data_IF_165941855185
#
_entry.id   IF_165941855185
#
_cell.length_a   1.000
_cell.length_b   1.000
_cell.length_c   1.000
_cell.angle_alpha   90.00
_cell.angle_beta   90.00
_cell.angle_gamma   90.00
#
_symmetry.space_group_name_H-M   'P 1'
#
loop_
_entity.id
_entity.type
_entity.pdbx_description
1 polymer ?
#
# COMPACT_ATOMS: atom_id res chain seq x y z
N UNK A 1 26.20 -2.86 11.22
CA UNK A 1 25.04 -2.04 11.22
C UNK A 1 24.24 -3.18 11.64
N UNK A 2 23.90 -4.29 11.13
CA UNK A 2 22.84 -5.83 11.97
C UNK A 2 22.86 -6.09 13.19
N UNK A 3 24.19 -5.85 13.73
CA UNK A 3 24.79 -6.52 15.34
C UNK A 3 24.39 -5.45 15.58
N UNK A 4 23.95 -4.11 15.53
CA UNK A 4 24.41 -2.64 16.76
C UNK A 4 22.69 -2.83 17.05
N UNK A 5 21.81 -3.17 16.15
CA UNK A 5 20.17 -2.85 15.91
C UNK A 5 19.96 -4.27 16.61
N UNK A 6 20.16 -5.20 16.94
CA UNK A 6 20.04 -6.40 17.19
C UNK A 6 20.27 -6.23 18.81
N UNK A 7 21.48 -5.97 18.95
CA UNK A 7 21.57 -5.77 20.26
C UNK A 7 20.66 -4.76 20.75
N UNK A 8 20.47 -3.65 20.28
CA UNK A 8 19.74 -2.53 20.90
C UNK A 8 18.42 -3.02 21.04
N UNK A 9 17.49 -3.36 19.88
CA UNK A 9 16.31 -4.26 20.21
C UNK A 9 16.11 -5.38 21.43
N UNK A 10 17.23 -5.98 21.52
CA UNK A 10 17.33 -6.89 22.79
C UNK A 10 17.70 -6.55 24.09
N UNK A 11 18.52 -5.18 24.05
CA UNK A 11 18.40 -4.35 25.38
C UNK A 11 17.10 -3.78 25.78
N UNK A 12 16.05 -3.42 24.98
CA UNK A 12 14.90 -3.25 25.52
C UNK A 12 13.71 -4.41 25.39
N UNK A 13 14.04 -5.11 24.71
CA UNK A 13 13.32 -6.60 24.66
C UNK A 13 14.08 -7.78 25.30
N UNK A 14 14.61 -7.77 26.62
CA UNK A 14 14.99 -9.34 27.07
C UNK A 14 14.82 -10.77 26.65
N UNK A 15 13.31 -10.88 26.30
CA UNK A 15 12.63 -12.05 25.55
C UNK A 15 12.72 -12.55 24.40
N UNK A 16 13.83 -11.71 23.65
CA UNK A 16 14.44 -12.03 22.53
C UNK A 16 15.83 -12.26 22.27
N UNK A 17 16.85 -12.43 23.86
CA UNK A 17 17.82 -12.73 23.97
C UNK A 17 18.24 -14.49 23.49
N UNK A 18 16.81 -15.32 23.58
CA UNK A 18 16.77 -16.76 23.54
C UNK A 18 16.94 -16.99 21.88
N UNK A 19 16.40 -16.49 21.28
CA UNK A 19 16.31 -16.61 19.68
C UNK A 19 17.53 -16.00 18.64
N UNK A 20 17.19 -16.63 17.29
CA UNK A 20 18.65 -16.31 16.26
C UNK A 20 17.82 -15.86 15.75
N UNK A 21 18.70 -14.71 15.32
CA UNK A 21 18.21 -13.42 13.93
C UNK A 21 18.90 -14.02 12.87
N UNK A 22 17.78 -14.23 11.95
CA UNK A 22 17.87 -14.61 10.28
C UNK A 22 17.81 -13.13 9.66
N UNK A 23 18.71 -12.39 9.18
CA UNK A 23 18.76 -10.87 8.27
C UNK A 23 17.98 -11.79 7.39
N UNK A 24 16.98 -10.40 6.77
CA UNK A 24 16.30 -10.85 5.06
C UNK A 24 17.00 -9.74 4.19
N UNK A 25 17.42 -10.27 3.22
CA UNK A 25 17.90 -8.96 2.51
C UNK A 25 16.80 -7.85 1.92
N UNK A 26 17.37 -6.91 2.20
CA UNK A 26 16.57 -6.05 1.89
C UNK A 26 16.23 -5.68 -0.05
N UNK A 27 15.10 -5.82 -0.31
CA UNK A 27 15.06 -5.68 -1.98
C UNK A 27 15.02 -4.44 -2.64
N UNK A 28 15.30 -3.50 -2.01
CA UNK A 28 14.71 -1.69 -2.10
C UNK A 28 15.84 -1.18 -1.49
N UNK A 29 16.67 -0.18 -1.59
CA UNK A 29 17.70 0.66 -0.91
C UNK A 29 16.75 1.33 -0.42
N UNK A 30 15.31 2.46 -0.28
CA UNK A 30 14.78 3.28 -0.07
C UNK A 30 14.30 1.76 0.90
N UNK A 31 14.06 0.69 1.07
CA UNK A 31 13.14 0.26 2.00
C UNK A 31 12.99 0.92 3.28
N UNK A 32 11.49 0.70 3.61
CA UNK A 32 11.16 1.53 4.81
C UNK A 32 11.66 0.80 6.29
N UNK A 33 11.73 -0.65 6.24
CA UNK A 33 11.67 -1.71 6.77
C UNK A 33 12.84 -2.38 6.90
N UNK A 34 14.06 -2.98 7.96
CA UNK A 34 14.70 -3.93 8.07
C UNK A 34 13.71 -5.08 8.84
N UNK A 35 14.16 -6.31 8.02
CA UNK A 35 12.84 -7.45 8.06
C UNK A 35 13.92 -8.46 8.58
N UNK A 36 13.38 -9.34 9.80
CA UNK A 36 14.52 -10.38 10.25
C UNK A 36 13.14 -11.93 10.26
N UNK A 37 13.87 -13.21 10.06
CA UNK A 37 13.57 -14.04 10.77
C UNK A 37 14.27 -14.14 12.09
N UNK A 38 13.17 -14.43 13.09
CA UNK A 38 13.36 -14.85 14.72
C UNK A 38 12.83 -15.87 14.78
N UNK A 39 13.66 -17.04 15.03
CA UNK A 39 13.45 -18.40 15.53
C UNK A 39 13.79 -18.88 16.85
N UNK A 40 12.70 -18.95 17.95
CA UNK A 40 12.89 -19.14 19.29
C UNK A 40 12.13 -20.57 19.38
N UNK A 41 12.69 -21.33 20.43
CA UNK A 41 11.93 -22.76 20.79
C UNK A 41 11.24 -23.57 19.51
N UNK A 42 11.59 -23.46 18.32
CA UNK A 42 11.05 -24.12 16.94
C UNK A 42 9.73 -23.42 16.92
N UNK A 43 9.41 -22.15 16.79
CA UNK A 43 8.93 -20.97 16.51
C UNK A 43 9.83 -20.16 15.98
N UNK A 44 9.08 -19.71 14.63
CA UNK A 44 9.37 -19.15 13.67
C UNK A 44 8.78 -17.59 13.44
N UNK A 45 9.13 -16.81 13.95
CA UNK A 45 8.13 -14.97 13.68
C UNK A 45 9.06 -14.15 12.71
N UNK A 46 8.16 -13.01 12.10
CA UNK A 46 8.72 -12.09 11.27
C UNK A 46 9.32 -10.66 12.38
N UNK A 47 10.10 -10.30 12.46
CA UNK A 47 10.39 -8.69 12.73
C UNK A 47 11.10 -7.78 11.75
N UNK A 48 10.04 -7.43 11.78
CA UNK A 48 10.00 -5.86 11.19
C UNK A 48 10.70 -4.66 11.94
N UNK A 49 11.64 -3.77 11.78
CA UNK A 49 12.25 -2.55 12.24
C UNK A 49 11.70 -1.32 11.58
N UNK A 50 11.22 -0.24 11.79
CA UNK A 50 11.69 0.94 11.04
C UNK A 50 12.68 1.43 10.87
N UNK A 51 13.09 2.07 9.79
CA UNK A 51 14.56 2.26 9.44
C UNK A 51 14.58 3.68 9.55
N UNK A 52 15.69 4.02 10.58
CA UNK A 52 14.99 5.74 11.21
C UNK A 52 15.78 6.04 9.84
N UNK A 53 16.71 6.03 9.36
CA UNK A 53 17.25 6.85 8.02
C UNK A 53 16.62 6.99 6.59
N UNK A 54 16.05 6.05 6.74
CA UNK A 54 14.98 6.01 4.65
C UNK A 54 13.60 5.75 5.30
N UNK A 55 12.55 5.59 6.31
CA UNK A 55 11.25 5.65 6.27
C UNK A 55 10.86 7.00 6.14
N UNK A 56 11.41 8.09 6.05
CA UNK A 56 10.77 9.40 5.36
C UNK A 56 11.27 10.33 4.46
N UNK A 57 12.32 9.19 4.05
CA UNK A 57 13.01 10.14 2.57
C UNK A 57 12.39 9.39 1.24
N UNK A 58 11.67 8.34 1.06
CA UNK A 58 11.41 8.48 -0.68
C UNK A 58 9.84 8.74 -0.40
N UNK A 59 9.73 8.84 -2.06
CA UNK A 59 8.43 9.93 -2.77
C UNK A 59 6.94 9.13 -2.33
N UNK A 60 7.19 7.72 -1.74
CA UNK A 60 6.21 6.91 -1.28
C UNK A 60 5.41 7.68 -0.53
N UNK A 61 6.51 7.80 0.56
CA UNK A 61 5.60 7.90 1.89
C UNK A 61 5.51 9.16 2.37
N UNK A 62 6.42 10.72 1.24
CA UNK A 62 5.93 11.64 1.17
C UNK A 62 4.49 11.55 0.58
N UNK A 63 4.17 11.15 -0.38
CA UNK A 63 2.87 11.25 -0.88
C UNK A 63 1.77 10.41 -0.17
N UNK A 64 2.03 9.33 0.84
CA UNK A 64 1.04 9.25 1.67
C UNK A 64 0.79 10.02 2.93
N UNK A 65 1.82 10.55 3.02
CA UNK A 65 1.76 11.78 3.81
C UNK A 65 0.82 12.64 3.46
N UNK A 66 1.42 13.34 2.77
CA UNK A 66 0.42 14.53 2.10
C UNK A 66 -0.83 14.54 1.62
N UNK A 67 -0.70 13.34 0.94
CA UNK A 67 -2.65 12.69 0.41
C UNK A 67 -3.55 12.28 1.18
N UNK A 68 -2.96 11.71 2.84
CA UNK A 68 -3.78 10.85 3.68
C UNK A 68 -3.35 10.98 5.08
N UNK A 69 -2.64 11.91 5.21
CA UNK A 69 -2.24 12.15 6.43
C UNK A 69 -1.50 11.33 7.44
N UNK A 70 -1.08 9.98 6.78
CA UNK A 70 -0.66 8.79 7.47
C UNK A 70 1.04 8.72 7.44
N UNK A 71 1.64 9.23 8.68
CA UNK A 71 3.25 8.72 8.77
C UNK A 71 3.26 7.67 9.55
N UNK A 72 4.19 6.78 8.58
CA UNK A 72 4.41 4.96 9.32
C UNK A 72 4.90 4.88 10.29
N UNK A 73 6.14 6.09 11.36
CA UNK A 73 5.94 5.38 13.10
C UNK A 73 4.51 5.52 13.53
N UNK A 74 3.58 6.46 13.32
CA UNK A 74 2.40 6.36 13.61
C UNK A 74 1.50 5.28 12.82
N UNK A 75 1.50 4.93 12.32
CA UNK A 75 0.47 4.13 11.65
C UNK A 75 0.91 2.33 12.36
N UNK A 76 1.97 2.27 12.62
CA UNK A 76 3.24 1.44 13.55
C UNK A 76 2.11 1.55 14.65
N UNK A 77 1.97 2.31 15.29
CA UNK A 77 1.60 2.51 16.92
C UNK A 77 -0.24 2.12 16.91
N UNK A 78 -0.96 1.94 15.92
CA UNK A 78 -2.39 1.56 15.52
C UNK A 78 -2.35 0.19 14.88
N UNK A 79 -1.38 -0.88 14.40
CA UNK A 79 -1.40 -1.92 14.51
C UNK A 79 -2.38 -3.03 15.21
N UNK A 80 -2.35 -2.57 16.00
CA UNK A 80 -3.40 -3.71 17.14
C UNK A 80 -4.76 -3.36 16.86
N UNK A 81 -5.33 -2.57 16.43
CA UNK A 81 -6.38 -1.80 15.69
C UNK A 81 -6.40 -2.45 14.06
N UNK A 82 -5.68 -2.04 13.30
CA UNK A 82 -5.40 -2.52 12.22
C UNK A 82 -5.30 -3.62 11.28
N UNK A 83 -5.05 -4.57 12.32
CA UNK A 83 -5.00 -5.87 11.58
C UNK A 83 -5.71 -6.77 11.72
N UNK A 84 -6.02 -6.90 12.93
CA UNK A 84 -7.72 -7.45 13.00
C UNK A 84 -8.83 -7.19 11.95
N UNK A 85 -8.97 -5.22 11.96
CA UNK A 85 -9.73 -5.08 10.87
C UNK A 85 -9.47 -5.14 8.93
N UNK A 86 -8.11 -5.63 8.80
CA UNK A 86 -7.90 -6.04 7.60
C UNK A 86 -8.30 -7.47 7.56
N UNK A 87 -7.88 -8.29 8.54
CA UNK A 87 -7.85 -10.02 8.76
C UNK A 87 -9.72 -10.71 8.35
N UNK A 88 -10.36 -8.95 8.70
CA UNK A 88 -11.99 -9.41 8.98
C UNK A 88 -12.40 -8.87 7.78
N UNK A 89 -11.55 -8.20 6.89
CA UNK A 89 -12.10 -7.87 5.34
C UNK A 89 -11.63 -8.61 4.21
N UNK A 90 -10.79 -10.01 4.44
CA UNK A 90 -9.91 -10.93 3.53
C UNK A 90 -10.29 -11.77 3.83
N UNK A 91 -9.88 -13.01 2.74
CA UNK A 91 -10.07 -14.41 3.07
C UNK A 91 -8.46 -14.73 2.86
N UNK A 92 -6.78 -13.76 2.62
CA UNK A 92 -5.89 -14.34 2.98
C UNK A 92 -5.35 -14.10 4.83
N UNK A 93 -4.30 -14.51 4.34
CA UNK A 93 -4.42 -14.78 6.20
C UNK A 93 -3.37 -13.36 6.41
N UNK A 94 -3.57 -12.91 7.12
CA UNK A 94 -2.71 -11.53 7.92
C UNK A 94 -2.03 -12.19 9.15
N UNK A 95 -0.77 -11.99 8.92
CA UNK A 95 0.34 -12.38 10.04
C UNK A 95 -0.79 -12.03 11.66
N UNK A 96 -0.74 -13.06 12.32
CA UNK A 96 -0.72 -12.07 13.71
C UNK A 96 0.13 -11.63 14.81
N UNK A 97 -0.49 -11.00 14.71
CA UNK A 97 0.49 -9.62 15.39
C UNK A 97 0.98 -9.87 17.13
N UNK A 98 2.05 -10.22 17.36
CA UNK A 98 2.34 -10.44 18.81
C UNK A 98 2.90 -9.82 19.63
N UNK A 99 3.92 -8.82 18.80
CA UNK A 99 4.04 -7.90 20.11
C UNK A 99 4.44 -6.33 18.95
N UNK A 100 4.25 -5.38 19.73
CA UNK A 100 4.54 -3.69 19.10
C UNK A 100 5.70 -3.27 19.76
N UNK A 101 6.80 -2.53 19.33
CA UNK A 101 7.69 -1.78 19.90
C UNK A 101 7.65 -0.59 19.84
N UNK A 102 7.47 0.23 20.46
CA UNK A 102 7.13 1.84 20.60
C UNK A 102 8.17 2.06 21.59
N UNK A 103 8.92 2.59 20.98
CA UNK A 103 10.21 3.20 21.64
C UNK A 103 10.64 4.59 21.08
N UNK A 104 9.86 5.88 20.80
CA UNK A 104 10.50 7.14 20.28
C UNK A 104 11.71 7.26 20.76
N UNK A 105 12.01 7.40 22.06
CA UNK A 105 12.95 8.65 22.36
C UNK A 105 14.07 7.62 22.27
N UNK A 106 14.35 5.80 21.59
CA UNK A 106 15.35 5.71 21.09
C UNK A 106 15.20 5.22 19.57
N UNK A 107 14.52 6.06 18.86
CA UNK A 107 14.36 6.25 17.49
C UNK A 107 13.69 4.71 17.19
N UNK A 108 12.94 3.65 17.84
CA UNK A 108 12.78 2.15 18.09
C UNK A 108 11.13 1.97 17.45
N UNK A 109 11.22 1.82 16.25
CA UNK A 109 9.61 1.54 15.99
C UNK A 109 9.44 -0.03 15.14
N UNK A 110 8.75 -0.96 15.74
CA UNK A 110 9.07 -2.17 15.08
C UNK A 110 7.31 -2.94 15.86
N UNK A 111 7.51 -4.21 14.67
CA UNK A 111 6.71 -5.66 15.20
C UNK A 111 7.63 -6.51 15.11
N UNK A 112 6.63 -7.53 15.73
CA UNK A 112 6.85 -8.97 15.91
C UNK A 112 5.23 -9.53 15.05
N UNK A 113 5.44 -10.64 14.59
CA UNK A 113 4.15 -11.36 13.93
C UNK A 113 4.77 -13.12 13.87
N UNK A 114 3.81 -13.87 13.38
CA UNK A 114 4.39 -14.98 13.37
C UNK A 114 4.31 -15.15 11.74
N UNK A 115 5.43 -15.87 11.73
CA UNK A 115 5.79 -16.35 10.02
C UNK A 115 4.38 -17.18 9.08
N UNK A 116 4.09 -16.28 8.32
CA UNK A 116 3.00 -16.90 7.87
C UNK A 116 3.90 -18.16 6.38
N UNK A 117 3.02 -19.27 6.18
CA UNK A 117 4.03 -20.40 5.64
C UNK A 117 3.45 -19.78 3.89
N UNK A 118 4.57 -19.94 2.60
CA UNK A 118 4.54 -19.95 1.74
C UNK A 118 5.69 -18.81 1.61
N UNK A 119 6.10 -18.56 -0.01
CA UNK A 119 7.07 -17.31 -0.61
C UNK A 119 6.75 -16.30 -1.20
N UNK A 120 7.81 -15.40 -1.41
CA UNK A 120 7.22 -13.83 -1.76
C UNK A 120 6.74 -14.34 -3.04
N UNK A 121 5.84 -13.57 -3.43
CA UNK A 121 4.88 -13.50 -5.20
C UNK A 121 5.90 -12.76 -5.83
N UNK A 122 5.91 -13.14 -7.32
CA UNK A 122 6.56 -12.54 -8.13
C UNK A 122 5.32 -12.59 -9.38
N UNK A 123 5.23 -11.54 -10.30
CA UNK A 123 4.64 -11.49 -11.45
C UNK A 123 4.93 -12.64 -12.55
N UNK A 124 5.80 -13.54 -12.54
CA UNK A 124 5.79 -14.47 -13.43
C UNK A 124 5.13 -15.55 -12.93
N UNK A 125 4.87 -15.62 -11.92
CA UNK A 125 4.30 -16.58 -10.61
C UNK A 125 2.68 -16.65 -11.01
N UNK A 126 2.03 -15.68 -11.63
CA UNK A 126 0.70 -15.04 -11.45
C UNK A 126 0.26 -16.27 -12.18
N UNK A 127 -1.65 -16.90 -11.01
CA UNK A 127 -1.94 -17.84 -12.06
C UNK A 127 -2.97 -17.39 -11.94
N UNK A 128 -4.53 -17.98 -12.50
CA UNK A 128 -5.68 -17.11 -13.08
C UNK A 128 -6.80 -17.18 -11.39
N UNK A 129 -6.07 -18.53 -10.58
CA UNK A 129 -6.63 -18.41 -8.93
C UNK A 129 -6.09 -17.61 -8.18
N UNK A 130 -4.68 -16.81 -8.58
CA UNK A 130 -4.16 -15.57 -7.70
C UNK A 130 -5.12 -14.39 -7.99
N UNK A 131 -5.50 -14.39 -9.30
CA UNK A 131 -5.95 -13.12 -9.82
C UNK A 131 -7.68 -12.89 -9.34
N UNK A 132 -8.57 -14.83 -9.23
CA UNK A 132 -9.43 -14.62 -8.68
C UNK A 132 -9.37 -14.06 -6.97
N UNK A 133 -8.13 -14.46 -6.09
CA UNK A 133 -8.03 -14.34 -5.06
C UNK A 133 -7.57 -13.15 -4.76
N UNK A 134 -7.19 -12.27 -5.76
CA UNK A 134 -6.70 -10.49 -5.69
C UNK A 134 -8.17 -9.94 -5.55
N UNK A 135 -8.59 -10.05 -6.49
CA UNK A 135 -10.16 -9.65 -7.03
C UNK A 135 -10.85 -9.62 -5.53
N UNK A 136 -10.87 -10.86 -4.94
CA UNK A 136 -11.89 -11.58 -3.87
C UNK A 136 -11.23 -10.20 -2.46
N UNK A 137 -10.05 -10.44 -2.49
CA UNK A 137 -8.82 -9.69 -1.15
C UNK A 137 -9.74 -7.95 -1.31
N UNK A 138 -9.49 -7.67 -2.83
CA UNK A 138 -9.95 -6.02 -2.65
C UNK A 138 -11.08 -5.49 -2.72
N UNK A 139 -12.13 -6.58 -3.37
CA UNK A 139 -13.31 -6.07 -2.88
C UNK A 139 -14.06 -6.34 -1.48
N UNK A 140 -13.01 -7.41 -0.79
CA UNK A 140 -13.70 -7.37 0.84
C UNK A 140 -12.81 -6.28 1.46
N UNK A 141 -11.73 -5.27 1.09
CA UNK A 141 -11.15 -4.55 1.59
C UNK A 141 -12.22 -3.28 1.45
N UNK A 142 -12.15 -3.25 0.05
CA UNK A 142 -13.41 -2.06 -0.39
C UNK A 142 -14.91 -1.49 0.28
N UNK A 143 -14.94 -3.15 0.46
CA UNK A 143 -16.89 -3.22 0.83
C UNK A 143 -16.41 -2.52 2.80
N UNK A 144 -15.23 -2.08 2.70
CA UNK A 144 -15.48 -1.89 4.49
C UNK A 144 -15.52 0.20 3.79
N UNK A 145 -16.61 0.67 4.07
CA UNK A 145 -17.47 1.78 4.06
C UNK A 145 -16.67 2.84 4.64
N UNK A 146 -16.25 4.28 4.14
CA UNK A 146 -15.92 5.61 4.24
C UNK A 146 -16.38 6.39 4.35
N UNK A 147 -16.39 7.44 5.02
CA UNK A 147 -17.23 8.76 4.51
C UNK A 147 -16.09 9.40 3.59
N UNK A 148 -14.54 9.54 4.50
CA UNK A 148 -13.60 10.47 3.80
C UNK A 148 -12.31 9.40 3.09
N UNK A 149 -10.91 9.92 3.30
CA UNK A 149 -10.24 9.73 3.06
C UNK A 149 -8.98 9.77 4.29
N UNK A 150 -7.88 9.13 4.85
CA UNK A 150 -7.06 9.31 5.36
C UNK A 150 -6.82 8.14 6.03
N UNK A 151 -6.55 8.07 7.56
CA UNK A 151 -6.22 6.89 8.14
C UNK A 151 -7.55 5.99 8.66
N UNK A 152 -7.24 4.85 8.78
CA UNK A 152 -8.64 3.84 9.15
C UNK A 152 -9.18 3.61 9.98
N UNK A 153 -7.95 3.78 11.09
CA UNK A 153 -8.15 3.46 12.58
C UNK A 153 -9.07 4.75 12.55
N UNK A 154 -9.20 5.48 12.54
CA UNK A 154 -9.72 7.16 12.91
C UNK A 154 -10.32 7.67 12.44
N UNK A 155 -11.72 6.74 11.99
CA UNK A 155 -12.63 7.39 10.92
C UNK A 155 -13.07 8.78 11.49
N UNK A 156 -12.85 8.86 12.36
CA UNK A 156 -13.56 10.47 12.88
C UNK A 156 -13.11 11.51 12.39
N UNK A 157 -11.88 11.38 12.17
CA UNK A 157 -10.76 12.40 11.08
C UNK A 157 -11.14 12.48 9.87
N UNK A 158 -11.79 11.30 9.22
CA UNK A 158 -12.10 10.86 7.56
C UNK A 158 -13.04 11.82 7.18
N UNK A 159 -13.46 13.05 7.85
CA UNK A 159 -14.83 13.59 7.67
C UNK A 159 -14.52 14.40 6.37
N UNK A 160 -13.75 14.24 5.71
CA UNK A 160 -13.45 14.95 4.51
C UNK A 160 -14.16 14.71 3.21
N UNK A 161 -15.17 14.86 2.57
CA UNK A 161 -16.13 14.16 1.70
C UNK A 161 -15.07 14.18 0.11
N UNK A 162 -15.60 13.30 -0.63
CA UNK A 162 -15.36 13.01 -2.05
C UNK A 162 -14.89 15.01 -2.82
N UNK A 163 -15.32 15.65 -2.34
CA UNK A 163 -14.87 17.28 -3.30
C UNK A 163 -13.83 17.97 -2.27
N UNK A 164 -13.35 17.77 -0.85
CA UNK A 164 -11.88 17.43 -0.49
C UNK A 164 -10.96 16.70 -0.51
N UNK A 165 -11.38 15.46 -1.29
CA UNK A 165 -10.45 14.74 -1.89
C UNK A 165 -9.87 15.25 -3.63
N UNK A 166 -11.03 15.34 -4.29
CA UNK A 166 -10.70 16.48 -5.55
C UNK A 166 -9.71 17.28 -5.28
N UNK A 167 -10.10 18.38 -4.45
CA UNK A 167 -9.25 19.44 -4.28
C UNK A 167 -7.78 18.92 -3.43
N UNK A 168 -7.88 18.32 -3.11
CA UNK A 168 -6.80 17.76 -2.13
C UNK A 168 -5.47 17.20 -3.10
N UNK A 169 -6.37 16.43 -3.57
CA UNK A 169 -5.40 15.55 -5.10
C UNK A 169 -4.97 16.53 -6.14
N UNK A 170 -5.95 17.50 -6.56
CA UNK A 170 -5.52 18.74 -7.12
C UNK A 170 -3.92 19.42 -7.17
N UNK A 171 -4.59 19.91 -6.00
CA UNK A 171 -3.67 21.30 -5.15
C UNK A 171 -2.51 20.19 -5.07
N UNK A 172 -2.61 19.07 -4.30
CA UNK A 172 -0.59 18.49 -4.47
C UNK A 172 -0.64 18.12 -5.45
N UNK A 173 -1.10 17.68 -6.95
CA UNK A 173 -0.27 17.89 -8.65
C UNK A 173 -0.57 18.93 -8.62
N UNK A 174 -0.40 19.96 -8.31
CA UNK A 174 -0.08 21.14 -8.76
C UNK A 174 1.30 21.40 -8.29
N UNK A 175 1.46 21.18 -7.19
CA UNK A 175 2.56 21.24 -6.54
C UNK A 175 3.75 20.35 -7.20
N UNK A 176 3.40 18.95 -7.00
CA UNK A 176 4.39 18.10 -7.25
C UNK A 176 4.42 17.68 -8.76
N UNK A 177 3.82 18.12 -9.31
CA UNK A 177 3.76 17.52 -11.32
C UNK A 177 4.99 18.42 -12.12
N UNK A 178 6.33 18.46 -11.71
CA UNK A 178 7.33 19.46 -12.18
C UNK A 178 8.32 18.12 -12.52
N UNK A 179 8.96 19.72 -14.05
CA UNK A 179 9.61 18.73 -14.83
C UNK A 179 11.45 18.13 -13.60
N UNK A 180 11.09 18.56 -12.86
CA UNK A 180 12.57 18.03 -12.01
C UNK A 180 11.90 17.05 -10.79
N UNK A 181 10.77 16.43 -11.10
CA UNK A 181 9.93 15.64 -10.57
C UNK A 181 9.95 14.53 -12.06
N UNK A 182 10.29 14.78 -13.37
CA UNK A 182 10.31 13.88 -14.48
C UNK A 182 9.08 14.02 -15.12
N UNK A 183 7.90 15.32 -14.51
CA UNK A 183 7.00 15.43 -15.51
C UNK A 183 7.14 16.37 -16.03
N UNK A 184 7.28 16.53 -17.56
CA UNK A 184 7.37 17.44 -18.58
C UNK A 184 6.44 18.26 -18.21
N UNK A 185 6.81 19.68 -18.65
CA UNK A 185 6.04 21.27 -18.74
C UNK A 185 4.54 20.70 -19.52
N UNK A 186 4.73 20.13 -20.75
CA UNK A 186 3.68 19.92 -21.73
C UNK A 186 2.61 18.94 -21.14
N UNK A 187 2.74 18.06 -20.17
CA UNK A 187 2.55 16.67 -19.46
C UNK A 187 1.01 17.26 -18.19
N UNK A 188 2.54 18.65 -17.96
CA UNK A 188 1.80 18.78 -16.58
C UNK A 188 0.13 20.09 -17.21
N UNK A 189 0.77 20.61 -18.05
CA UNK A 189 -0.02 21.49 -17.92
C UNK A 189 -1.87 20.73 -18.82
N UNK A 190 -1.46 19.26 -19.53
CA UNK A 190 -2.70 18.52 -20.08
C UNK A 190 -3.17 17.80 -18.88
N UNK A 191 -2.21 17.29 -17.94
CA UNK A 191 -2.45 17.02 -16.85
C UNK A 191 -3.48 18.21 -15.79
N UNK A 192 -3.09 19.14 -15.66
CA UNK A 192 -3.78 20.19 -14.64
C UNK A 192 -4.94 20.76 -15.38
N UNK A 193 -5.19 20.84 -16.68
CA UNK A 193 -6.47 20.84 -17.51
C UNK A 193 -7.50 19.78 -17.56
N UNK A 194 -6.60 18.41 -17.02
CA UNK A 194 -7.68 17.46 -16.94
C UNK A 194 -8.31 17.52 -16.07
N UNK A 195 -7.61 17.29 -14.67
CA UNK A 195 -7.78 17.60 -12.96
C UNK A 195 -9.15 18.92 -13.06
N UNK A 196 -9.19 19.96 -13.95
CA UNK A 196 -9.74 21.00 -13.70
C UNK A 196 -11.56 20.56 -14.59
N UNK A 197 -11.10 19.66 -15.36
CA UNK A 197 -12.56 19.23 -16.12
C UNK A 197 -13.09 17.90 -15.40
N UNK A 198 -12.58 17.21 -14.08
CA UNK A 198 -12.73 16.06 -13.86
C UNK A 198 -13.26 16.64 -12.63
N UNK A 199 -12.86 17.20 -11.46
CA UNK A 199 -12.52 17.68 -10.45
C UNK A 199 -13.69 18.91 -10.26
N UNK A 200 -14.65 18.68 -10.76
CA UNK A 200 -15.89 20.01 -10.37
C UNK A 200 -16.80 19.28 -9.31
N UNK A 201 -17.33 20.54 -8.99
CA UNK A 201 -18.02 20.20 -7.61
C UNK A 201 -19.09 19.16 -7.22
N UNK A 202 -19.49 19.32 -8.54
CA UNK A 202 -20.78 17.81 -8.43
C UNK A 202 -20.47 16.44 -9.01
N UNK A 203 -19.08 16.16 -8.97
CA UNK A 203 -18.57 15.04 -9.77
C UNK A 203 -18.04 14.75 -8.42
N UNK A 204 -18.43 13.30 -8.44
CA UNK A 204 -17.97 12.27 -6.99
C UNK A 204 -16.94 11.86 -7.28
N UNK A 205 -16.03 11.30 -6.80
CA UNK A 205 -15.02 10.41 -6.82
C UNK A 205 -14.76 8.67 -6.38
N UNK A 206 -16.35 8.97 -6.15
CA UNK A 206 -16.66 7.39 -6.16
C UNK A 206 -16.57 7.11 -4.61
N UNK A 207 -17.10 5.58 -4.33
CA UNK A 207 -17.29 5.17 -3.26
C UNK A 207 -15.33 5.06 -2.44
N UNK A 208 -16.02 5.42 -0.73
CA UNK A 208 -14.43 5.09 -0.14
C UNK A 208 -14.21 3.92 0.43
N UNK A 209 -13.39 3.42 0.24
CA UNK A 209 -13.14 1.82 1.00
C UNK A 209 -11.53 1.88 1.76
N UNK A 210 -11.04 0.58 2.06
CA UNK A 210 -9.41 0.42 2.22
C UNK A 210 -8.87 0.21 0.98
N UNK A 211 -7.80 1.02 0.60
CA UNK A 211 -7.21 0.77 -0.33
C UNK A 211 -6.15 0.25 0.25
N UNK A 212 -4.73 0.05 -0.73
CA UNK A 212 -3.59 -0.64 -1.14
C UNK A 212 -2.87 0.34 -2.22
N UNK A 213 -2.80 1.49 -1.58
CA UNK A 213 -1.55 2.39 -2.65
C UNK A 213 -0.26 2.27 -2.98
N UNK A 214 0.28 0.99 -2.63
CA UNK A 214 1.49 0.17 -2.80
C UNK A 214 1.51 -1.38 -2.97
N UNK A 215 -0.08 -1.70 -3.39
CA UNK A 215 -0.79 -3.08 -4.59
C UNK A 215 0.94 -2.96 -5.59
N UNK A 216 1.58 -4.51 -4.56
CA UNK A 216 2.42 -5.43 -5.82
C UNK A 216 2.64 -6.65 -5.07
N UNK A 217 2.96 -7.49 -6.59
CA UNK A 217 3.13 -9.33 -5.87
C UNK A 217 3.79 -9.14 -5.23
N UNK A 218 5.25 -8.68 -4.22
CA UNK A 218 6.22 -9.32 -3.53
C UNK A 218 5.54 -9.07 -2.30
N UNK A 219 4.21 -7.86 -1.86
CA UNK A 219 3.22 -7.85 -0.74
C UNK A 219 2.86 -9.54 -0.57
N UNK A 220 2.32 -10.11 -1.13
CA UNK A 220 2.15 -11.52 -0.67
C UNK A 220 2.33 -13.16 -1.37
N UNK A 221 1.81 -13.62 -0.39
CA UNK A 221 2.97 -15.10 -0.32
C UNK A 221 2.20 -15.59 -1.04
N UNK A 222 2.69 -16.57 -2.01
CA UNK A 222 1.71 -17.97 -2.13
C UNK A 222 2.84 -19.44 -2.23
N UNK A 223 1.66 -20.05 -2.30
CA UNK A 223 1.89 -22.08 -2.45
C UNK A 223 1.24 -22.62 -2.83
N UNK A 224 1.85 -23.58 -4.02
CA UNK A 224 0.82 -24.51 -4.80
C UNK A 224 -0.09 -23.39 -5.98
N UNK A 225 0.19 -22.60 -6.69
CA UNK A 225 -0.14 -21.65 -7.24
C UNK A 225 -1.45 -21.10 -6.43
N UNK A 226 -1.88 -20.48 -5.53
CA UNK A 226 -2.30 -19.57 -4.76
C UNK A 226 -2.35 -18.62 -4.10
N UNK A 227 -2.55 -17.58 -3.54
CA UNK A 227 -2.25 -16.67 -2.10
C UNK A 227 -2.40 -17.64 -1.49
N UNK A 228 -1.58 -17.36 -0.17
CA UNK A 228 -1.65 -17.62 0.86
C UNK A 228 -1.55 -16.90 2.23
N UNK A 229 -1.24 -15.29 2.23
CA UNK A 229 -1.29 -13.86 3.23
C UNK A 229 -0.85 -13.27 2.35
N UNK A 230 -1.25 -11.99 2.78
CA UNK A 230 -0.67 -10.76 2.79
C UNK A 230 0.30 -10.21 3.90
N UNK A 231 1.52 -9.53 4.05
CA UNK A 231 2.54 -9.71 4.58
C UNK A 231 2.89 -8.24 5.02
N UNK A 232 2.31 -6.94 4.37
CA UNK A 232 2.10 -5.77 4.22
C UNK A 232 1.03 -4.75 4.12
N UNK A 233 1.24 -4.19 5.17
CA UNK A 233 0.02 -3.79 5.97
C UNK A 233 0.48 -2.13 5.60
N UNK A 234 1.26 -1.46 5.88
CA UNK A 234 1.86 -0.69 6.65
C UNK A 234 1.27 0.77 5.34
N UNK A 235 0.58 0.73 4.32
CA UNK A 235 0.70 1.16 3.50
C UNK A 235 -1.27 1.20 3.42
N UNK A 236 -1.77 0.53 4.10
CA UNK A 236 -3.71 0.75 3.98
C UNK A 236 -3.63 1.69 4.42
N UNK A 237 -5.07 2.72 3.76
CA UNK A 237 -5.67 3.68 4.16
C UNK A 237 -7.17 4.11 3.57
N UNK A 238 -7.80 4.92 4.12
CA UNK A 238 -9.16 4.82 3.46
C UNK A 238 -9.46 5.85 2.29
N UNK A 239 -9.59 5.79 1.16
CA UNK A 239 -9.48 6.69 -0.11
C UNK A 239 -10.46 6.01 -0.60
N UNK A 240 -10.38 6.40 -2.61
CA UNK A 240 -11.12 6.38 -3.49
C UNK A 240 -10.90 5.12 -4.04
N UNK A 241 -11.47 4.00 -3.81
CA UNK A 241 -11.37 2.56 -4.61
C UNK A 241 -10.86 2.89 -5.98
N UNK A 242 -11.22 3.50 -6.72
CA UNK A 242 -11.15 4.08 -8.16
C UNK A 242 -9.24 4.27 -7.79
N UNK A 243 -8.68 4.44 -7.24
CA UNK A 243 -7.10 4.47 -7.00
C UNK A 243 -6.45 2.83 -6.93
N UNK A 244 -6.82 2.08 -6.63
CA UNK A 244 -6.50 0.74 -6.65
C UNK A 244 -6.79 0.22 -7.76
N UNK A 245 -7.90 0.54 -8.36
CA UNK A 245 -8.26 -0.08 -9.80
C UNK A 245 -7.31 0.19 -10.94
N UNK A 246 -6.69 1.79 -10.75
CA UNK A 246 -5.41 2.10 -11.68
C UNK A 246 -4.73 1.45 -11.50
N UNK A 247 -4.42 1.05 -10.19
CA UNK A 247 -3.20 0.06 -9.84
C UNK A 247 -3.12 -1.12 -10.67
N UNK A 248 -4.53 -1.96 -10.36
CA UNK A 248 -4.59 -3.33 -10.79
C UNK A 248 -4.21 -2.98 -12.29
N UNK A 249 -5.51 -2.11 -13.30
CA UNK A 249 -4.84 -1.71 -14.94
C UNK A 249 -3.83 -1.81 -14.89
N UNK A 250 -2.28 -1.21 -13.79
CA UNK A 250 -0.92 -1.67 -14.25
C UNK A 250 0.01 -2.63 -13.59
N UNK A 251 -0.57 -3.15 -12.87
CA UNK A 251 -0.12 -4.74 -12.43
C UNK A 251 -0.59 -5.99 -13.34
N UNK A 252 -1.48 -5.75 -14.17
CA UNK A 252 -2.29 -6.89 -14.68
C UNK A 252 -2.46 -6.71 -15.79
N UNK A 253 -2.04 -7.76 -16.71
CA UNK A 253 -2.51 -8.17 -18.30
C UNK A 253 -3.66 -8.46 -18.63
N UNK A 254 -3.70 -7.92 -19.84
CA UNK A 254 -5.46 -7.93 -20.48
C UNK A 254 -6.38 -9.28 -19.76
N UNK A 255 -5.57 -10.53 -19.82
CA UNK A 255 -6.69 -11.65 -19.96
C UNK A 255 -6.86 -11.55 -18.56
N UNK A 256 -5.79 -11.54 -17.53
CA UNK A 256 -5.83 -11.51 -16.25
C UNK A 256 -6.55 -10.22 -15.60
N UNK A 257 -6.68 -9.46 -16.05
CA UNK A 257 -7.81 -8.07 -16.17
C UNK A 257 -9.02 -8.60 -16.16
N UNK A 258 -9.39 -8.96 -17.29
CA UNK A 258 -10.92 -9.23 -17.29
C UNK A 258 -11.50 -10.70 -16.60
N UNK A 259 -10.80 -11.43 -16.26
CA UNK A 259 -10.75 -12.27 -15.12
C UNK A 259 -10.88 -11.82 -13.38
N UNK A 260 -10.05 -10.48 -13.43
CA UNK A 260 -10.30 -9.66 -12.36
C UNK A 260 -11.29 -9.47 -12.14
N UNK A 261 -11.72 -9.14 -12.97
CA UNK A 261 -13.26 -8.06 -13.31
C UNK A 261 -14.09 -9.03 -12.82
N UNK A 262 -14.55 -10.30 -13.41
CA UNK A 262 -15.40 -11.22 -13.64
C UNK A 262 -15.50 -11.79 -11.77
N UNK A 263 -14.09 -11.64 -11.18
CA UNK A 263 -14.45 -12.20 -10.10
C UNK A 263 -14.94 -10.86 -8.92
N UNK A 264 -14.37 -10.05 -8.99
CA UNK A 264 -14.57 -9.00 -7.84
C UNK A 264 -16.08 -8.48 -8.18
N UNK A 265 -16.99 -8.44 -9.27
CA UNK A 265 -18.14 -7.75 -9.50
C UNK A 265 -19.27 -8.98 -8.67
N UNK A 266 -18.55 -10.22 -8.63
CA UNK A 266 -19.37 -11.27 -7.73
C UNK A 266 -19.42 -10.79 -6.11
N UNK A 267 -18.44 -9.50 -5.71
CA UNK A 267 -18.29 -9.38 -4.28
C UNK A 267 -18.92 -7.69 -4.11
N UNK A 268 -18.39 -6.96 -5.43
CA UNK A 268 -18.40 -5.43 -5.49
C UNK A 268 -18.63 -5.06 -6.58
N UNK A 269 -19.43 -3.71 -6.64
CA UNK A 269 -19.82 -3.08 -7.58
C UNK A 269 -18.18 -2.39 -8.55
N UNK A 270 -17.97 -2.85 -10.11
CA UNK A 270 -16.69 -2.03 -10.44
C UNK A 270 -17.18 -0.55 -10.30
N UNK A 271 -16.12 0.28 -9.93
CA UNK A 271 -16.14 1.58 -10.11
C UNK A 271 -15.63 2.22 -11.52
N UNK A 272 -16.05 3.37 -11.68
CA UNK A 272 -16.27 4.35 -12.72
C UNK A 272 -14.60 4.64 -12.37
N UNK A 273 -13.44 4.69 -13.42
CA UNK A 273 -12.32 4.96 -13.86
C UNK A 273 -11.83 5.87 -14.56
N UNK A 274 -12.29 5.92 -15.56
CA UNK A 274 -12.07 6.77 -17.00
C UNK A 274 -11.70 7.58 -16.84
N UNK A 275 -12.66 8.92 -16.03
CA UNK A 275 -12.58 10.34 -15.98
C UNK A 275 -11.44 10.52 -14.92
N UNK A 276 -11.24 9.63 -14.04
CA UNK A 276 -9.94 10.03 -13.19
C UNK A 276 -8.85 9.50 -12.56
N UNK A 277 -8.58 8.12 -13.87
CA UNK A 277 -7.28 7.57 -14.38
C UNK A 277 -6.25 8.58 -14.65
N UNK A 278 -6.16 9.67 -15.00
CA UNK A 278 -4.98 10.92 -15.76
C UNK A 278 -4.65 10.99 -14.54
N UNK A 279 -5.22 11.53 -13.37
CA UNK A 279 -4.87 11.96 -12.08
C UNK A 279 -4.22 11.12 -11.07
N UNK A 280 -4.93 9.99 -11.04
CA UNK A 280 -4.38 8.82 -10.33
C UNK A 280 -3.27 8.20 -10.39
N UNK A 281 -3.26 7.74 -11.82
CA UNK A 281 -1.88 7.81 -12.67
C UNK A 281 -0.64 8.68 -12.35
N UNK A 282 -1.04 9.71 -12.28
CA UNK A 282 -0.11 10.87 -11.87
C UNK A 282 0.58 11.14 -10.59
N UNK A 283 -0.43 10.52 -9.39
CA UNK A 283 -0.24 10.89 -8.80
C UNK A 283 0.54 9.37 -8.05
N UNK A 284 0.38 8.30 -8.32
CA UNK A 284 1.51 7.05 -8.51
C UNK A 284 2.61 7.50 -9.36
N UNK A 285 2.41 7.63 -9.98
CA UNK A 285 4.21 8.04 -10.58
C UNK A 285 4.74 9.07 -9.63
N UNK A 286 4.27 9.70 -9.40
CA UNK A 286 4.78 10.90 -8.90
C UNK A 286 4.97 10.36 -7.04
N UNK A 287 4.79 9.25 -6.48
CA UNK A 287 4.97 8.24 -5.49
C UNK A 287 5.56 7.88 -5.48
N UNK A 288 6.13 6.90 -7.03
CA UNK A 288 7.33 6.35 -7.20
C UNK A 288 6.78 4.77 -6.96
N UNK A 289 5.48 4.24 -7.20
CA UNK A 289 4.72 3.26 -6.73
C UNK A 289 5.57 1.53 -7.14
N UNK A 290 6.06 2.03 -8.70
CA UNK A 290 6.63 0.84 -9.21
C UNK A 290 7.83 1.57 -9.73
N UNK A 291 8.53 1.94 -9.62
CA UNK A 291 9.61 2.64 -9.76
C UNK A 291 10.06 3.26 -10.91
N UNK A 292 9.08 3.47 -11.80
CA UNK A 292 8.74 3.94 -13.05
C UNK A 292 9.37 5.93 -13.42
N UNK A 293 10.50 5.64 -13.75
CA UNK A 293 11.12 7.43 -13.94
C UNK A 293 10.52 8.24 -15.15
N UNK A 294 9.88 7.56 -16.40
CA UNK A 294 9.69 8.39 -17.44
C UNK A 294 7.96 8.51 -17.29
N UNK A 295 7.84 9.65 -16.95
CA UNK A 295 6.53 9.91 -16.93
C UNK A 295 5.82 9.57 -18.23
N UNK A 296 6.35 9.86 -19.90
CA UNK A 296 5.49 9.67 -20.93
C UNK A 296 5.04 8.16 -21.30
N UNK A 297 6.57 6.85 -20.41
CA UNK A 297 5.88 5.58 -20.64
C UNK A 297 4.89 5.22 -19.79
N UNK A 298 4.56 6.03 -18.46
CA UNK A 298 4.12 5.57 -17.46
C UNK A 298 2.73 5.73 -17.55
N UNK A 299 2.51 6.61 -18.66
CA UNK A 299 0.83 7.01 -19.16
C UNK A 299 0.22 6.49 -20.25
N UNK A 300 1.46 5.62 -21.11
CA UNK A 300 1.39 4.80 -22.13
C UNK A 300 1.22 3.91 -21.69
N UNK A 301 0.92 3.16 -20.44
CA UNK A 301 0.83 1.62 -19.89
C UNK A 301 -0.57 1.60 -20.18
N UNK A 302 -1.04 0.21 -20.84
CA UNK A 302 -2.35 -0.22 -20.95
C UNK A 302 -3.74 0.40 -20.30
N UNK A 303 -4.68 0.76 -20.53
CA UNK A 303 -5.91 0.47 -20.29
C UNK A 303 -6.87 -0.58 -20.88
N UNK A 304 -7.56 -0.78 -19.59
CA UNK A 304 -8.39 -2.11 -19.56
C UNK A 304 -9.77 -1.73 -19.05
N UNK A 305 -9.99 -1.13 -18.66
CA UNK A 305 -11.74 -0.31 -18.21
C UNK A 305 -11.76 1.31 -18.81
N UNK A 306 -13.09 1.23 -19.80
CA UNK A 306 -13.48 2.19 -20.64
C UNK A 306 -14.40 2.89 -19.30
#
# INVERSE_FOLDING_TARGET
MTSDLQKTLCQYFPDLLNGRFTVLPTVFEDSSHQIWFYDDAGQRDVIKLLNSVTHDAGPFWQGMRALFDVDLPQQISKFETLYPMVADATELRIPALRQLWLKPSAGLWGLRTDCLPGRAMTAELVTSEMVAQLAHHLAGLHRVSFEGFGDITCPEFNRQNHQAWSNHLKTWLEQQATPEKGVPASERDALLAECDKVFQPDVDAGPFGIIMPDLRWDQFLQQDGRLTGLTDLDALVAGPIALDWVLVELLLNENQFDEFCNEYQKVAEIPTVSEVRAPYRAALFLMNVFGESNYQVWQKRPVWLD
#
